data_IF_282800713689
#
_entry.id   IF_282800713689
#
_cell.length_a   1.000
_cell.length_b   1.000
_cell.length_c   1.000
_cell.angle_alpha   90.00
_cell.angle_beta   90.00
_cell.angle_gamma   90.00
#
_symmetry.space_group_name_H-M   'P 1'
#
loop_
_entity.id
_entity.type
_entity.pdbx_description
1 polymer ?
#
# COMPACT_ATOMS: atom_id res chain seq x y z
N UNK A 1 -65.52 1.13 51.31
CA UNK A 1 -65.81 1.98 50.21
C UNK A 1 -65.16 3.00 50.07
N UNK A 2 -64.50 3.67 50.85
CA UNK A 2 -63.59 5.41 50.48
C UNK A 2 -62.41 4.30 49.99
N UNK A 3 -61.80 3.64 50.38
CA UNK A 3 -60.68 3.23 49.68
C UNK A 3 -60.59 2.79 48.55
N UNK A 4 -61.26 2.17 48.55
CA UNK A 4 -61.23 1.74 46.50
C UNK A 4 -61.50 2.87 45.60
N UNK A 5 -62.85 4.16 46.02
CA UNK A 5 -62.92 4.77 45.45
C UNK A 5 -61.94 5.80 45.30
N UNK A 6 -60.91 5.98 46.25
CA UNK A 6 -59.48 7.21 46.24
C UNK A 6 -58.21 6.40 45.33
N UNK A 7 -58.31 4.99 45.30
CA UNK A 7 -57.36 4.32 44.25
C UNK A 7 -57.74 4.85 42.82
N UNK A 8 -59.00 4.08 42.52
CA UNK A 8 -59.81 4.15 41.31
C UNK A 8 -59.72 5.64 40.76
N UNK A 9 -59.51 7.23 41.38
CA UNK A 9 -59.59 8.18 41.20
C UNK A 9 -58.04 8.30 41.02
N UNK A 10 -56.77 7.86 41.32
CA UNK A 10 -55.65 7.63 40.94
C UNK A 10 -55.35 7.17 40.17
N UNK A 11 -55.77 6.20 39.75
CA UNK A 11 -55.79 5.56 38.20
C UNK A 11 -56.12 6.59 37.58
N UNK A 12 -57.33 6.96 37.82
CA UNK A 12 -57.44 7.71 36.63
C UNK A 12 -57.17 8.83 35.61
N UNK A 13 -56.22 9.54 37.33
CA UNK A 13 -55.74 10.91 37.13
C UNK A 13 -54.73 10.22 36.58
N UNK A 14 -54.27 9.52 36.42
CA UNK A 14 -52.34 8.75 36.38
C UNK A 14 -52.60 8.45 34.70
N UNK A 15 -53.54 7.59 34.48
CA UNK A 15 -54.09 7.61 33.24
C UNK A 15 -54.47 8.78 32.33
N UNK A 16 -55.09 10.02 32.93
CA UNK A 16 -55.29 11.20 32.19
C UNK A 16 -53.97 11.89 31.95
N UNK A 17 -53.22 11.45 33.04
CA UNK A 17 -51.92 12.10 33.06
C UNK A 17 -50.92 11.90 31.87
N UNK A 18 -50.95 10.73 31.56
CA UNK A 18 -50.18 10.19 30.36
C UNK A 18 -50.77 10.48 28.99
N UNK A 19 -52.03 10.26 28.87
CA UNK A 19 -52.54 10.84 27.75
C UNK A 19 -52.57 12.10 27.31
N UNK A 20 -52.73 13.25 28.45
CA UNK A 20 -52.21 14.27 27.96
C UNK A 20 -50.69 14.89 27.74
N UNK A 21 -49.84 14.13 28.07
CA UNK A 21 -48.45 14.05 27.60
C UNK A 21 -48.37 13.79 26.06
N UNK A 22 -49.15 12.86 25.66
CA UNK A 22 -49.12 12.33 24.32
C UNK A 22 -49.71 13.13 23.31
N UNK A 23 -50.66 14.35 23.60
CA UNK A 23 -51.60 14.81 22.83
C UNK A 23 -51.24 16.04 21.98
N UNK A 24 -49.73 16.36 22.69
CA UNK A 24 -48.94 17.64 21.77
C UNK A 24 -47.65 17.12 21.77
N UNK A 25 -48.20 15.95 20.69
CA UNK A 25 -46.78 15.12 19.39
C UNK A 25 -47.18 15.31 18.35
N UNK A 26 -47.15 16.33 17.47
CA UNK A 26 -47.11 16.52 15.73
C UNK A 26 -47.68 17.51 15.59
N UNK A 27 -46.55 19.19 15.26
CA UNK A 27 -46.96 19.64 14.43
C UNK A 27 -46.95 19.07 13.23
N UNK A 28 -47.79 18.70 12.23
CA UNK A 28 -47.74 18.53 10.86
C UNK A 28 -46.11 18.92 10.60
N UNK A 29 -45.31 18.26 9.90
CA UNK A 29 -43.63 19.25 9.59
C UNK A 29 -44.07 20.16 8.86
N UNK A 30 -43.56 21.07 9.07
CA UNK A 30 -44.22 22.85 8.45
C UNK A 30 -43.59 22.27 7.24
N UNK A 31 -44.21 22.62 5.86
CA UNK A 31 -44.08 22.49 4.84
C UNK A 31 -42.53 22.89 4.43
N UNK A 32 -42.02 24.07 5.05
CA UNK A 32 -41.02 24.50 4.93
C UNK A 32 -39.82 23.70 5.61
N UNK A 33 -39.86 22.49 6.70
CA UNK A 33 -38.78 21.93 7.10
C UNK A 33 -38.47 20.52 5.68
N UNK A 34 -39.66 20.08 4.69
CA UNK A 34 -39.98 19.23 3.89
C UNK A 34 -38.64 20.34 2.47
N UNK A 35 -39.19 21.16 2.86
CA UNK A 35 -38.54 22.06 1.06
C UNK A 35 -36.90 22.22 1.47
N UNK A 36 -36.30 22.27 2.95
CA UNK A 36 -35.19 22.28 3.23
C UNK A 36 -34.31 21.33 3.43
N UNK A 37 -35.00 20.20 4.18
CA UNK A 37 -34.55 18.84 3.61
C UNK A 37 -34.60 18.30 1.69
N UNK A 38 -35.33 18.96 0.86
CA UNK A 38 -35.31 18.42 -0.18
C UNK A 38 -33.93 18.74 -1.09
N UNK A 39 -33.87 20.46 -0.02
CA UNK A 39 -32.44 20.88 -0.94
C UNK A 39 -31.57 20.81 -0.53
N UNK A 40 -31.30 20.17 1.00
CA UNK A 40 -30.11 19.35 1.06
C UNK A 40 -29.67 18.35 0.45
N UNK A 41 -30.71 17.52 0.20
CA UNK A 41 -30.68 16.19 -0.86
C UNK A 41 -30.09 16.13 -1.87
N UNK A 42 -30.98 16.98 -2.63
CA UNK A 42 -30.15 17.84 -4.06
C UNK A 42 -28.59 18.47 -3.85
N UNK A 43 -28.75 19.00 -3.04
CA UNK A 43 -27.04 19.81 -2.89
C UNK A 43 -26.26 18.48 -2.83
N UNK A 44 -26.24 17.49 -1.97
CA UNK A 44 -25.33 16.26 -1.43
C UNK A 44 -25.59 14.99 -3.04
N UNK A 45 -26.81 15.29 -3.53
CA UNK A 45 -26.65 15.07 -5.00
C UNK A 45 -25.46 15.39 -5.75
N UNK A 46 -25.72 16.64 -6.20
CA UNK A 46 -24.82 17.51 -6.71
C UNK A 46 -23.41 17.27 -6.88
N UNK A 47 -23.06 17.06 -5.35
CA UNK A 47 -21.66 16.93 -4.48
C UNK A 47 -20.81 15.21 -4.98
N UNK A 48 -21.96 14.20 -5.03
CA UNK A 48 -21.83 13.07 -5.99
C UNK A 48 -21.36 13.13 -7.35
N UNK A 49 -22.26 13.60 -7.94
CA UNK A 49 -21.87 13.87 -9.32
C UNK A 49 -20.73 14.66 -9.71
N UNK A 50 -20.26 15.68 -9.30
CA UNK A 50 -18.90 16.13 -8.76
C UNK A 50 -17.74 15.22 -8.68
N UNK A 51 -18.20 14.38 -7.82
CA UNK A 51 -16.97 13.69 -7.75
C UNK A 51 -16.79 12.41 -8.16
N UNK A 52 -18.14 11.88 -8.92
CA UNK A 52 -18.21 11.51 -9.89
C UNK A 52 -17.22 11.63 -11.32
N UNK A 53 -17.28 12.87 -11.76
CA UNK A 53 -16.61 13.30 -12.69
C UNK A 53 -15.32 13.07 -12.59
N UNK A 54 -15.02 13.81 -11.14
CA UNK A 54 -13.75 13.97 -10.33
C UNK A 54 -12.81 12.34 -10.42
N UNK A 55 -13.58 11.15 -10.21
CA UNK A 55 -13.18 10.07 -10.57
C UNK A 55 -12.87 10.16 -11.52
N UNK A 56 -13.59 9.93 -12.91
CA UNK A 56 -13.74 9.50 -13.65
C UNK A 56 -12.29 10.00 -14.55
N UNK A 57 -12.38 11.73 -14.40
CA UNK A 57 -10.94 12.36 -14.95
C UNK A 57 -9.54 11.61 -14.28
N UNK A 58 -9.58 11.83 -12.74
CA UNK A 58 -8.51 10.68 -12.47
C UNK A 58 -8.01 9.64 -13.09
N UNK A 59 -9.57 8.79 -12.75
CA UNK A 59 -8.83 7.48 -13.63
C UNK A 59 -8.20 7.66 -15.37
N UNK A 60 -8.60 8.62 -16.05
CA UNK A 60 -8.48 8.91 -16.94
C UNK A 60 -7.36 9.25 -16.99
N UNK A 61 -6.54 10.09 -16.48
CA UNK A 61 -5.39 10.85 -16.00
C UNK A 61 -3.86 9.41 -15.83
N UNK A 62 -5.08 8.67 -15.05
CA UNK A 62 -4.39 7.42 -14.37
C UNK A 62 -3.87 6.50 -15.31
N UNK A 63 -4.65 6.55 -16.28
CA UNK A 63 -4.51 5.45 -17.45
C UNK A 63 -3.09 6.03 -18.19
N UNK A 64 -3.40 7.16 -18.51
CA UNK A 64 -2.41 7.60 -19.56
C UNK A 64 -0.88 7.78 -18.81
N UNK A 65 -1.06 7.58 -17.41
CA UNK A 65 0.36 7.46 -16.76
C UNK A 65 0.99 6.36 -17.11
N UNK A 66 -0.30 5.23 -16.69
CA UNK A 66 0.19 3.81 -16.92
C UNK A 66 0.64 3.51 -18.26
N UNK A 67 0.06 3.46 -19.63
CA UNK A 67 0.80 3.44 -20.64
C UNK A 67 1.80 4.16 -20.91
N UNK A 68 1.72 5.34 -20.26
CA UNK A 68 3.19 5.78 -20.41
C UNK A 68 4.34 5.37 -19.74
N UNK A 69 4.21 4.94 -18.87
CA UNK A 69 5.33 3.71 -18.04
C UNK A 69 5.57 2.08 -18.99
N UNK A 70 4.15 1.65 -19.41
CA UNK A 70 3.71 0.55 -20.08
C UNK A 70 5.16 0.64 -21.09
N UNK A 71 4.47 1.70 -21.98
CA UNK A 71 5.85 2.28 -23.12
C UNK A 71 7.05 2.20 -22.35
N UNK A 72 7.71 2.91 -21.69
CA UNK A 72 8.81 3.20 -21.75
C UNK A 72 9.39 1.60 -20.79
N UNK A 73 8.59 0.74 -19.96
CA UNK A 73 8.97 -0.55 -19.85
C UNK A 73 9.64 -1.56 -20.88
N UNK A 74 8.59 -1.28 -21.61
CA UNK A 74 8.55 -2.27 -23.31
C UNK A 74 10.00 -2.07 -23.77
N UNK A 75 10.05 -0.54 -23.55
CA UNK A 75 11.65 -0.22 -24.58
C UNK A 75 12.37 -0.59 -23.99
N UNK A 76 12.62 -0.15 -22.46
CA UNK A 76 13.83 -1.20 -21.70
C UNK A 76 13.90 -2.27 -21.56
N UNK A 77 12.88 -3.17 -21.98
CA UNK A 77 13.30 -4.54 -22.12
C UNK A 77 14.05 -4.73 -23.31
N UNK A 78 13.26 -4.28 -24.31
CA UNK A 78 13.78 -4.69 -25.54
C UNK A 78 15.86 -4.22 -25.69
N UNK A 79 15.73 -3.12 -25.07
CA UNK A 79 17.11 -2.52 -25.06
C UNK A 79 18.15 -3.44 -24.21
N UNK A 80 17.95 -4.03 -22.81
CA UNK A 80 17.63 -5.23 -22.56
C UNK A 80 18.28 -6.55 -22.96
N UNK A 81 17.16 -7.17 -23.88
CA UNK A 81 17.41 -7.84 -25.19
C UNK A 81 18.33 -7.51 -26.57
N UNK A 82 18.93 -6.82 -26.44
CA UNK A 82 19.55 -6.30 -27.41
C UNK A 82 20.87 -6.38 -26.66
N UNK A 83 21.00 -5.78 -25.74
CA UNK A 83 22.42 -5.80 -25.23
C UNK A 83 22.58 -7.71 -24.73
N UNK A 84 21.78 -8.30 -24.19
CA UNK A 84 22.12 -10.04 -23.83
C UNK A 84 22.36 -10.71 -25.48
N UNK A 85 21.74 -9.98 -26.37
CA UNK A 85 22.34 -10.49 -27.69
C UNK A 85 23.91 -9.92 -28.21
N UNK A 86 24.08 -8.71 -28.11
CA UNK A 86 25.53 -8.19 -28.17
C UNK A 86 26.44 -8.80 -27.24
N UNK A 87 25.73 -9.28 -26.18
CA UNK A 87 27.25 -9.99 -25.08
C UNK A 87 26.96 -11.26 -25.49
N UNK A 88 26.04 -12.27 -25.80
CA UNK A 88 26.75 -13.27 -26.45
C UNK A 88 27.17 -13.62 -27.88
N UNK A 89 26.91 -12.79 -28.57
CA UNK A 89 27.95 -12.53 -29.71
C UNK A 89 29.52 -12.16 -29.52
N UNK A 90 29.59 -11.42 -28.17
CA UNK A 90 31.25 -11.34 -27.85
C UNK A 90 31.50 -12.49 -27.24
N UNK A 91 30.73 -13.04 -26.28
CA UNK A 91 31.09 -14.23 -25.41
C UNK A 91 30.88 -15.46 -26.20
N UNK A 92 30.13 -15.52 -27.10
CA UNK A 92 29.92 -16.68 -28.21
C UNK A 92 30.59 -16.57 -29.52
N UNK A 93 31.98 -15.14 -29.41
CA UNK A 93 32.90 -16.60 -30.07
C UNK A 93 33.84 -17.32 -29.56
N UNK A 94 33.44 -17.92 -30.45
CA UNK A 94 34.55 -19.58 -30.08
C UNK A 94 35.64 -19.12 -30.14
N UNK A 95 36.71 -19.01 -29.40
CA UNK A 95 37.89 -19.82 -28.71
C UNK A 95 37.76 -20.81 -29.31
N UNK A 96 38.34 -21.32 -31.15
CA UNK A 96 38.04 -22.32 -31.59
C UNK A 96 39.32 -23.44 -30.92
N UNK A 97 39.09 -23.42 -29.91
CA UNK A 97 40.04 -24.37 -29.02
C UNK A 97 39.98 -25.08 -27.98
N UNK A 98 38.74 -25.72 -28.03
CA UNK A 98 38.69 -26.77 -26.53
C UNK A 98 37.09 -27.41 -26.72
N UNK A 99 36.99 -28.71 -26.87
CA UNK A 99 38.12 -29.49 -26.59
C UNK A 99 36.97 -31.00 -26.98
N UNK A 100 37.17 -32.17 -27.99
CA UNK A 100 36.61 -33.56 -27.37
C UNK A 100 36.93 -33.31 -26.41
N UNK A 101 35.60 -34.06 -25.47
CA UNK A 101 36.16 -34.86 -24.82
C UNK A 101 35.22 -36.15 -24.36
N UNK A 102 35.38 -36.91 -25.55
CA UNK A 102 34.67 -38.07 -25.17
C UNK A 102 35.69 -38.70 -24.26
N UNK A 103 35.34 -39.07 -22.85
CA UNK A 103 35.64 -40.22 -21.91
C UNK A 103 34.98 -40.59 -20.85
N UNK A 104 33.91 -41.40 -20.53
CA UNK A 104 33.15 -42.13 -18.93
C UNK A 104 34.59 -42.70 -18.74
N UNK A 105 34.78 -42.65 -17.57
CA UNK A 105 35.07 -43.52 -16.59
C UNK A 105 36.37 -42.87 -15.43
N UNK A 106 35.62 -42.15 -14.36
CA UNK A 106 36.85 -42.65 -12.49
C UNK A 106 35.68 -42.36 -11.59
N UNK A 107 35.17 -43.56 -11.23
CA UNK A 107 34.63 -43.77 -10.02
C UNK A 107 35.74 -44.10 -9.11
N UNK A 108 35.99 -43.65 -7.84
CA UNK A 108 36.49 -43.89 -6.52
C UNK A 108 38.02 -43.64 -6.52
N UNK A 109 38.15 -42.81 -5.61
CA UNK A 109 38.94 -43.03 -4.47
C UNK A 109 40.21 -41.92 -4.18
N UNK A 110 40.16 -41.17 -2.93
CA UNK A 110 41.48 -41.58 -2.42
C UNK A 110 42.22 -39.93 -2.21
N UNK A 111 41.84 -39.25 -0.97
CA UNK A 111 42.86 -38.33 -0.73
C UNK A 111 43.86 -36.88 -0.79
N UNK A 112 43.60 -36.23 -0.47
CA UNK A 112 44.37 -35.37 0.50
C UNK A 112 45.25 -34.45 -0.69
N UNK A 113 45.54 -32.85 -1.06
CA UNK A 113 46.41 -32.22 -0.23
C UNK A 113 45.79 -30.88 -0.77
N UNK A 114 45.92 -30.10 0.22
CA UNK A 114 46.12 -28.20 0.18
C UNK A 114 45.61 -27.42 -0.63
N UNK A 115 44.03 -26.99 -0.38
CA UNK A 115 44.08 -25.40 -0.85
C UNK A 115 43.05 -24.56 0.24
N UNK A 116 43.32 -24.32 1.03
CA UNK A 116 43.10 -23.22 1.93
C UNK A 116 42.88 -22.21 1.37
N UNK A 117 41.53 -22.24 0.47
CA UNK A 117 41.62 -20.72 -0.02
C UNK A 117 41.64 -19.99 1.24
N UNK A 118 42.70 -18.94 1.57
CA UNK A 118 42.25 -17.57 2.28
C UNK A 118 40.99 -17.31 1.86
N UNK A 119 39.71 -17.26 2.72
CA UNK A 119 38.63 -15.86 2.17
C UNK A 119 39.28 -14.98 2.03
N UNK A 120 39.60 -13.89 1.31
CA UNK A 120 39.99 -12.24 0.99
C UNK A 120 38.90 -11.99 2.49
N UNK A 121 39.81 -10.70 3.01
CA UNK A 121 39.23 -10.29 3.85
C UNK A 121 37.99 -9.69 3.53
N UNK A 122 36.83 -10.20 4.41
CA UNK A 122 35.65 -9.11 4.07
C UNK A 122 36.26 -7.87 3.84
N UNK A 123 35.92 -7.60 2.09
CA UNK A 123 35.75 -6.00 1.52
C UNK A 123 34.86 -5.26 2.36
N UNK A 124 35.36 -3.97 2.98
CA UNK A 124 34.75 -3.44 3.90
C UNK A 124 33.17 -3.33 2.97
N UNK A 125 31.98 -3.46 3.49
CA UNK A 125 31.26 -3.39 3.25
C UNK A 125 30.58 -2.03 3.21
N UNK A 126 30.74 -1.33 1.88
CA UNK A 126 30.28 -0.36 1.39
C UNK A 126 29.12 -0.14 1.77
N UNK A 127 28.72 0.72 3.00
CA UNK A 127 27.47 0.61 3.62
C UNK A 127 26.59 1.74 2.45
N UNK A 128 25.55 0.77 1.72
CA UNK A 128 24.48 1.40 0.72
C UNK A 128 24.36 3.01 1.02
N UNK A 129 24.92 3.89 0.15
CA UNK A 129 24.23 5.30 -0.06
C UNK A 129 23.01 5.80 0.58
N UNK A 130 22.08 4.66 0.00
CA UNK A 130 20.52 4.71 0.40
C UNK A 130 20.56 4.55 2.16
N UNK A 131 21.47 3.45 2.48
CA UNK A 131 21.35 3.07 3.82
C UNK A 131 21.65 4.15 4.96
N UNK A 132 22.71 4.84 4.42
CA UNK A 132 23.53 6.15 5.26
C UNK A 132 21.89 6.99 5.24
N UNK A 133 21.33 7.54 3.89
CA UNK A 133 20.02 8.72 4.04
C UNK A 133 19.36 7.77 5.13
N UNK A 134 18.62 6.77 4.76
CA UNK A 134 17.62 6.48 5.20
C UNK A 134 18.18 6.41 7.01
N UNK A 135 19.24 6.34 7.59
CA UNK A 135 19.66 6.06 8.42
C UNK A 135 19.44 7.62 8.98
N UNK A 136 20.38 8.77 8.52
CA UNK A 136 20.12 9.94 9.36
C UNK A 136 18.81 10.60 9.23
N UNK A 137 17.84 10.34 8.49
CA UNK A 137 16.49 11.07 8.37
C UNK A 137 15.74 9.89 9.74
N UNK A 138 16.27 8.92 9.91
CA UNK A 138 15.69 7.98 10.66
C UNK A 138 16.10 8.82 12.14
N UNK A 139 17.46 8.80 11.99
CA UNK A 139 18.28 9.76 13.71
C UNK A 139 17.65 11.20 13.96
N UNK A 140 16.71 11.73 12.65
CA UNK A 140 15.99 12.89 12.59
C UNK A 140 14.74 12.97 13.32
N UNK A 141 14.19 11.87 13.87
CA UNK A 141 13.19 11.50 14.00
C UNK A 141 11.95 11.34 13.28
N UNK A 142 12.14 10.71 12.02
CA UNK A 142 11.47 11.06 10.47
C UNK A 142 10.83 9.33 10.80
N UNK A 143 9.32 9.03 10.71
CA UNK A 143 8.86 7.81 10.17
C UNK A 143 9.07 7.37 8.53
N UNK A 144 9.46 5.80 9.03
CA UNK A 144 9.50 4.73 8.14
C UNK A 144 8.87 5.12 6.70
N UNK A 145 7.66 6.25 6.37
CA UNK A 145 6.89 5.98 5.37
C UNK A 145 6.79 7.41 5.20
N UNK A 146 7.23 8.35 5.93
CA UNK A 146 7.66 9.67 5.61
C UNK A 146 9.06 9.62 4.71
N UNK A 147 9.96 8.67 5.20
CA UNK A 147 11.66 8.43 4.56
C UNK A 147 11.47 7.58 3.40
N UNK A 148 10.36 6.81 3.17
CA UNK A 148 9.98 6.54 1.87
C UNK A 148 9.46 7.47 1.07
N UNK A 149 8.75 8.19 0.97
CA UNK A 149 8.27 8.99 0.59
C UNK A 149 9.20 10.13 -0.19
N UNK A 150 9.82 11.09 0.79
CA UNK A 150 11.30 11.41 0.62
C UNK A 150 12.00 11.00 -0.44
N UNK A 151 12.55 9.85 -0.22
CA UNK A 151 13.74 9.28 -0.66
C UNK A 151 13.18 8.44 -2.00
N UNK A 152 11.89 8.79 -2.15
CA UNK A 152 11.16 8.13 -3.66
C UNK A 152 11.66 6.26 -3.41
N UNK A 153 11.00 5.49 -2.42
CA UNK A 153 11.79 4.07 -2.56
C UNK A 153 10.49 3.73 -2.29
N UNK A 154 10.66 2.67 -1.67
CA UNK A 154 9.72 1.69 -1.51
C UNK A 154 9.59 1.06 0.69
N UNK A 155 8.57 1.65 1.21
CA UNK A 155 8.50 1.69 2.86
C UNK A 155 9.14 0.12 3.13
N UNK A 156 8.70 -0.84 2.48
CA UNK A 156 9.27 -2.31 3.04
C UNK A 156 11.13 -2.10 2.66
N UNK A 157 11.48 -1.81 1.90
CA UNK A 157 12.72 -2.25 1.94
C UNK A 157 13.29 -0.88 2.78
N UNK A 158 12.70 0.63 3.35
CA UNK A 158 13.21 1.77 3.85
C UNK A 158 13.20 0.36 5.55
N UNK A 159 11.87 -0.47 6.12
CA UNK A 159 11.76 -0.89 6.97
C UNK A 159 12.67 -1.94 7.26
N UNK A 160 12.89 -2.83 6.11
CA UNK A 160 14.43 -3.77 5.89
C UNK A 160 15.61 -3.29 6.66
N UNK A 161 15.80 -2.20 5.74
CA UNK A 161 17.26 -1.10 6.41
C UNK A 161 16.92 -0.57 7.62
N UNK A 162 16.12 -0.52 8.33
CA UNK A 162 15.95 0.11 9.65
C UNK A 162 16.27 -0.90 10.47
N UNK A 163 15.53 -2.57 10.20
CA UNK A 163 15.60 -3.81 10.73
C UNK A 163 16.96 -3.96 11.01
N UNK A 164 17.77 -3.95 10.09
CA UNK A 164 18.68 -4.47 9.82
C UNK A 164 20.22 -3.35 11.00
N UNK A 165 19.18 -2.56 10.95
CA UNK A 165 20.28 -1.60 12.04
C UNK A 165 20.46 -2.20 13.28
N UNK A 166 18.75 -2.50 13.71
CA UNK A 166 18.81 -2.77 15.34
C UNK A 166 19.10 -4.44 15.48
N UNK A 167 19.30 -5.17 14.27
CA UNK A 167 20.19 -6.59 14.72
C UNK A 167 21.56 -6.77 14.47
N UNK A 168 22.02 -5.57 14.23
CA UNK A 168 23.70 -5.50 14.20
C UNK A 168 24.26 -5.05 15.83
#
# INVERSE_FOLDING_TARGET
MLLVCGVMLLVSWALMRLRSKTRNRKPLARPQEIIERNRQVRGMQGQLEELMVEVEALTRRFGVQLDAKARRLENLLAQADDRIEQLRELQGQPSLHQGEVDDEQNAASGNASVQQERTPPPAPIEEDPLAKSVYQLADSGMDAHAIAMQLNEHVGKVELILALRKAK
#
